data_IF_418628199807
#
_entry.id   IF_418628199807
#
_cell.length_a   1.000
_cell.length_b   1.000
_cell.length_c   1.000
_cell.angle_alpha   90.00
_cell.angle_beta   90.00
_cell.angle_gamma   90.00
#
_symmetry.space_group_name_H-M   'P 1'
#
loop_
_entity.id
_entity.type
_entity.pdbx_description
1 polymer ?
#
# COMPACT_ATOMS: atom_id res chain seq x y z
N UNK A 1 -35.94 18.46 -32.38
CA UNK A 1 -35.23 19.55 -31.87
C UNK A 1 -35.45 19.45 -30.02
N UNK A 2 -34.54 19.23 -29.86
CA UNK A 2 -33.56 18.73 -28.30
C UNK A 2 -33.67 20.11 -27.17
N UNK A 3 -35.04 20.67 -26.53
CA UNK A 3 -35.29 21.34 -25.65
C UNK A 3 -34.11 20.75 -23.93
N UNK A 4 -33.89 19.85 -24.24
CA UNK A 4 -32.95 19.37 -22.81
C UNK A 4 -31.77 20.39 -22.07
N UNK A 5 -31.45 21.64 -22.82
CA UNK A 5 -30.63 22.58 -21.79
C UNK A 5 -31.33 23.48 -21.22
N UNK A 6 -32.99 23.64 -21.09
CA UNK A 6 -33.34 24.45 -20.40
C UNK A 6 -33.89 24.05 -18.76
N UNK A 7 -33.60 22.91 -18.74
CA UNK A 7 -34.48 22.13 -17.34
C UNK A 7 -32.96 22.05 -15.99
N UNK A 8 -32.46 22.80 -16.42
CA UNK A 8 -31.04 23.10 -14.80
C UNK A 8 -30.98 24.33 -14.41
N UNK A 9 -31.55 25.25 -14.37
CA UNK A 9 -31.95 26.65 -14.02
C UNK A 9 -30.45 27.29 -13.90
N UNK A 10 -29.27 26.78 -14.36
CA UNK A 10 -27.80 27.10 -14.54
C UNK A 10 -27.92 28.08 -15.69
N UNK A 11 -28.19 29.59 -15.41
CA UNK A 11 -27.17 30.44 -16.40
C UNK A 11 -25.65 30.53 -16.17
N UNK A 12 -24.70 29.49 -17.28
CA UNK A 12 -23.65 30.10 -17.34
C UNK A 12 -23.27 31.56 -17.41
N UNK A 13 -22.80 31.84 -16.94
CA UNK A 13 -21.87 33.11 -16.70
C UNK A 13 -21.40 33.58 -18.26
N UNK A 14 -21.61 34.95 -19.12
CA UNK A 14 -20.76 35.12 -20.23
C UNK A 14 -19.48 34.80 -20.11
N UNK A 15 -18.77 34.11 -21.26
CA UNK A 15 -17.36 34.17 -21.25
C UNK A 15 -16.69 33.00 -20.22
N UNK A 16 -17.81 32.01 -19.43
CA UNK A 16 -16.86 31.66 -18.34
C UNK A 16 -15.93 30.38 -19.34
N UNK A 17 -16.19 29.96 -20.47
CA UNK A 17 -15.22 29.43 -21.07
C UNK A 17 -13.99 30.00 -21.82
N UNK A 18 -14.13 31.17 -22.15
CA UNK A 18 -12.71 31.81 -22.23
C UNK A 18 -11.90 32.23 -21.46
N UNK A 19 -12.22 32.44 -19.86
CA UNK A 19 -11.94 33.00 -18.42
C UNK A 19 -11.16 31.54 -18.17
N UNK A 20 -12.13 30.73 -18.59
CA UNK A 20 -11.60 29.26 -17.71
C UNK A 20 -9.90 28.63 -18.89
N UNK A 21 -10.24 28.67 -19.78
CA UNK A 21 -9.39 28.59 -21.03
C UNK A 21 -7.67 29.83 -20.73
N UNK A 22 -8.56 31.00 -20.63
CA UNK A 22 -7.35 31.79 -20.21
C UNK A 22 -6.10 31.94 -19.00
N UNK A 23 -7.05 31.21 -17.56
CA UNK A 23 -6.57 30.63 -16.22
C UNK A 23 -5.54 29.62 -16.64
N UNK A 24 -6.28 28.72 -16.81
CA UNK A 24 -5.42 27.40 -17.54
C UNK A 24 -4.39 27.25 -18.14
N UNK A 25 -4.75 28.66 -19.34
CA UNK A 25 -3.32 28.78 -20.26
C UNK A 25 -2.27 29.66 -19.42
N UNK A 26 -2.42 30.67 -18.60
CA UNK A 26 -1.66 31.05 -17.80
C UNK A 26 -0.98 30.32 -16.81
N UNK A 27 -1.63 29.35 -16.11
CA UNK A 27 -1.23 28.29 -15.40
C UNK A 27 -0.34 27.46 -16.09
N UNK A 28 -0.57 27.46 -17.07
CA UNK A 28 0.31 26.30 -18.44
C UNK A 28 1.86 26.50 -18.41
N UNK A 29 1.56 27.81 -18.95
CA UNK A 29 2.32 29.14 -19.03
C UNK A 29 3.10 29.99 -18.17
N UNK A 30 3.50 28.90 -16.32
CA UNK A 30 4.64 28.87 -15.83
C UNK A 30 5.50 29.84 -16.29
N UNK A 31 5.87 30.74 -16.12
CA UNK A 31 6.75 32.02 -16.81
C UNK A 31 8.47 31.08 -16.49
N UNK A 32 8.47 30.93 -16.89
CA UNK A 32 9.76 29.96 -17.13
C UNK A 32 10.63 30.02 -16.06
N UNK A 33 10.72 29.22 -15.76
CA UNK A 33 10.53 28.96 -13.87
C UNK A 33 12.58 29.25 -14.07
N UNK A 34 13.03 30.76 -13.62
CA UNK A 34 14.51 30.59 -13.45
C UNK A 34 15.10 29.59 -13.08
N UNK A 35 15.58 28.85 -13.73
CA UNK A 35 16.14 27.73 -13.04
C UNK A 35 16.91 27.57 -11.58
N UNK A 36 16.19 26.85 -10.83
CA UNK A 36 16.23 27.27 -9.62
C UNK A 36 18.07 27.11 -9.12
N UNK A 37 18.53 28.20 -8.61
CA UNK A 37 19.88 28.66 -8.12
C UNK A 37 20.43 26.89 -7.66
N UNK A 38 21.42 26.27 -8.73
CA UNK A 38 22.04 25.28 -8.27
C UNK A 38 22.77 25.73 -6.77
N UNK A 39 21.96 24.94 -5.90
CA UNK A 39 22.94 25.24 -4.71
C UNK A 39 23.78 23.74 -4.49
N UNK A 40 24.91 24.24 -4.77
CA UNK A 40 26.05 23.68 -5.22
C UNK A 40 26.42 23.42 -3.21
N UNK A 41 25.57 22.44 -2.87
CA UNK A 41 25.77 21.62 -1.33
C UNK A 41 27.65 21.16 -1.53
N UNK A 42 28.49 21.96 -0.69
CA UNK A 42 29.59 21.17 -0.11
C UNK A 42 29.38 19.43 -0.26
N UNK A 43 30.56 19.03 -0.48
CA UNK A 43 30.68 17.44 -0.59
C UNK A 43 30.57 17.13 0.97
N UNK A 44 30.98 17.46 1.90
CA UNK A 44 31.22 17.55 3.15
C UNK A 44 29.65 17.74 3.29
N UNK A 45 28.95 18.29 3.54
CA UNK A 45 27.39 18.76 3.89
C UNK A 45 26.49 17.35 3.43
N UNK A 46 26.48 17.24 2.18
CA UNK A 46 25.97 16.14 1.40
C UNK A 46 26.44 14.55 2.31
N UNK A 47 28.13 14.06 2.54
CA UNK A 47 28.72 13.41 3.38
C UNK A 47 28.04 13.46 4.79
N UNK A 48 27.67 14.23 5.28
CA UNK A 48 27.17 14.27 6.68
C UNK A 48 25.96 14.22 6.79
N UNK A 49 24.90 14.49 5.87
CA UNK A 49 23.24 14.28 5.44
C UNK A 49 23.35 12.15 5.32
N UNK A 50 24.28 12.13 4.57
CA UNK A 50 24.32 10.40 4.77
C UNK A 50 24.31 9.66 5.72
N UNK A 51 25.45 9.90 6.49
CA UNK A 51 25.84 9.27 7.70
C UNK A 51 24.43 9.61 8.41
N UNK A 52 23.55 10.85 8.81
CA UNK A 52 22.69 11.28 9.75
C UNK A 52 21.62 10.69 9.19
N UNK A 53 21.11 10.18 8.20
CA UNK A 53 19.83 9.64 7.46
C UNK A 53 20.71 7.85 7.78
N UNK A 54 21.30 7.30 7.50
CA UNK A 54 21.61 6.42 8.20
C UNK A 54 21.70 5.25 8.92
N UNK A 55 22.29 6.47 10.23
CA UNK A 55 22.13 6.18 11.88
C UNK A 55 20.91 6.48 12.57
N UNK A 56 19.90 6.69 11.64
CA UNK A 56 18.40 7.44 12.01
C UNK A 56 17.92 6.19 11.74
N UNK A 57 17.97 5.63 10.02
CA UNK A 57 17.29 4.52 9.41
C UNK A 57 18.17 3.08 10.40
N UNK A 58 19.43 3.04 10.56
CA UNK A 58 19.98 1.77 11.97
C UNK A 58 19.23 2.02 13.01
N UNK A 59 19.29 3.35 13.65
CA UNK A 59 18.80 3.22 14.66
C UNK A 59 17.25 3.44 15.01
N UNK A 60 16.17 3.57 13.93
CA UNK A 60 14.85 3.07 13.46
C UNK A 60 14.19 2.00 13.21
N UNK A 61 14.96 1.03 12.68
CA UNK A 61 15.27 -0.51 12.11
C UNK A 61 15.32 -1.19 13.02
N UNK A 62 14.16 -1.46 13.86
CA UNK A 62 14.63 -3.24 14.24
C UNK A 62 15.00 -4.07 13.76
N UNK A 63 16.34 -4.14 14.30
CA UNK A 63 17.00 -5.09 13.17
C UNK A 63 16.27 -6.52 13.27
N UNK A 64 16.34 -6.90 12.29
CA UNK A 64 14.96 -7.28 11.54
C UNK A 64 14.86 -9.37 12.67
N UNK A 65 13.59 -8.52 13.23
CA UNK A 65 13.75 -9.60 14.39
C UNK A 65 12.73 -10.79 13.28
N UNK A 66 13.36 -12.01 12.81
CA UNK A 66 13.32 -13.03 12.55
C UNK A 66 12.00 -13.40 13.64
N UNK A 67 10.82 -12.46 13.43
CA UNK A 67 9.47 -13.32 13.93
C UNK A 67 9.47 -14.27 12.75
N UNK A 68 10.02 -15.14 12.86
CA UNK A 68 9.33 -16.72 12.35
C UNK A 68 7.66 -16.71 12.55
N UNK A 69 7.19 -16.07 11.88
CA UNK A 69 5.54 -16.34 11.87
C UNK A 69 5.35 -17.68 12.55
N UNK A 70 4.99 -18.07 13.58
CA UNK A 70 5.01 -18.91 14.32
C UNK A 70 3.30 -19.35 13.90
N UNK A 71 3.70 -20.03 12.68
CA UNK A 71 2.21 -20.25 11.82
C UNK A 71 1.45 -21.72 12.30
N UNK A 72 0.90 -21.45 13.23
CA UNK A 72 0.22 -22.76 13.86
C UNK A 72 -0.37 -23.70 12.86
N UNK A 73 0.42 -24.64 12.92
CA UNK A 73 -0.08 -25.75 11.43
C UNK A 73 -1.31 -26.55 11.81
N UNK A 74 -1.72 -26.10 13.13
CA UNK A 74 -3.25 -26.62 13.78
C UNK A 74 -4.11 -25.99 12.66
N UNK A 75 -4.36 -25.81 11.73
CA UNK A 75 -5.07 -25.12 10.61
C UNK A 75 -5.39 -25.89 9.35
N UNK A 76 -6.49 -26.65 8.79
CA UNK A 76 -7.09 -27.56 7.82
C UNK A 76 -6.26 -26.82 6.79
N UNK A 77 -6.43 -25.70 7.23
CA UNK A 77 -6.37 -24.62 5.47
C UNK A 77 -4.55 -24.37 5.43
N UNK A 78 -3.89 -24.14 6.72
CA UNK A 78 -2.38 -24.36 6.69
C UNK A 78 -1.37 -25.81 5.97
N UNK A 79 -2.50 -26.61 7.26
CA UNK A 79 -1.87 -28.18 6.76
C UNK A 79 -1.60 -28.48 5.35
N UNK A 80 -2.71 -27.83 4.32
CA UNK A 80 -2.99 -28.55 3.20
C UNK A 80 -1.80 -27.50 1.94
N UNK A 81 -1.57 -26.31 2.98
CA UNK A 81 -0.64 -25.18 2.19
C UNK A 81 0.58 -26.14 2.09
N UNK A 82 1.12 -26.37 3.19
CA UNK A 82 2.19 -27.09 3.70
C UNK A 82 2.49 -28.28 2.79
N UNK A 83 1.28 -29.35 2.56
CA UNK A 83 1.18 -30.40 2.19
C UNK A 83 1.09 -30.14 0.62
N UNK A 84 0.87 -29.66 0.35
CA UNK A 84 0.16 -29.41 -0.93
C UNK A 84 -0.68 -30.47 -1.64
N UNK A 85 -1.86 -30.73 -0.94
CA UNK A 85 -2.95 -31.26 -1.20
C UNK A 85 -4.04 -30.13 -1.68
N UNK A 86 -4.73 -30.67 -2.22
CA UNK A 86 -6.18 -29.91 -2.43
C UNK A 86 -7.13 -29.75 -1.56
N UNK A 87 -7.38 -28.79 -0.84
CA UNK A 87 -8.47 -28.41 0.26
C UNK A 87 -9.91 -28.70 -0.50
N UNK A 88 -10.42 -29.93 0.09
CA UNK A 88 -11.55 -30.98 0.00
C UNK A 88 -12.29 -30.82 1.30
N UNK A 89 -13.69 -31.05 1.40
CA UNK A 89 -14.46 -31.39 2.32
C UNK A 89 -14.21 -32.56 3.41
N UNK A 90 -13.79 -33.71 2.42
CA UNK A 90 -12.97 -34.98 2.71
C UNK A 90 -11.93 -34.52 3.60
N UNK A 91 -11.13 -33.86 3.42
CA UNK A 91 -9.30 -33.75 4.12
C UNK A 91 -9.68 -33.06 4.84
N UNK A 92 -10.87 -31.82 5.18
CA UNK A 92 -10.93 -31.00 6.45
C UNK A 92 -11.78 -31.50 7.69
N UNK A 93 -12.34 -33.27 7.16
CA UNK A 93 -12.95 -33.54 8.67
C UNK A 93 -12.07 -34.93 9.00
N UNK A 94 -10.92 -34.86 8.02
CA UNK A 94 -10.41 -36.18 8.45
C UNK A 94 -9.62 -35.66 9.57
N UNK A 95 -8.43 -34.41 8.62
CA UNK A 95 -7.71 -33.32 10.28
C UNK A 95 -8.48 -33.36 11.05
N UNK A 96 -9.61 -32.65 11.06
CA UNK A 96 -10.54 -32.79 12.81
C UNK A 96 -10.63 -33.81 13.59
N UNK A 97 -10.91 -34.69 12.49
CA UNK A 97 -11.08 -36.26 13.29
C UNK A 97 -9.88 -36.62 13.76
N UNK A 98 -8.56 -36.63 12.95
CA UNK A 98 -7.41 -37.10 13.95
C UNK A 98 -7.02 -36.10 14.82
N UNK A 99 -7.23 -35.15 14.96
CA UNK A 99 -6.91 -33.89 16.08
C UNK A 99 -7.49 -34.25 17.34
N UNK A 100 -8.86 -34.59 16.82
CA UNK A 100 -9.77 -34.88 18.32
C UNK A 100 -9.18 -36.25 18.84
N UNK A 101 -8.88 -37.57 18.13
CA UNK A 101 -7.66 -38.48 18.22
C UNK A 101 -6.96 -38.15 19.04
N UNK A 102 -6.03 -37.62 18.94
CA UNK A 102 -4.77 -36.88 19.09
C UNK A 102 -4.38 -36.48 20.49
N UNK A 103 -5.71 -35.48 20.58
CA UNK A 103 -6.22 -34.90 21.46
C UNK A 103 -6.78 -35.53 22.68
N UNK A 104 -7.45 -36.85 22.63
CA UNK A 104 -8.10 -37.63 23.64
C UNK A 104 -6.75 -38.66 23.86
N UNK A 105 -5.88 -38.74 23.25
CA UNK A 105 -4.68 -39.81 23.93
C UNK A 105 -3.92 -38.98 24.43
N UNK A 106 -3.29 -37.37 23.90
CA UNK A 106 -2.63 -36.58 24.88
C UNK A 106 -3.48 -36.07 26.41
N UNK A 107 -4.70 -36.00 26.27
CA UNK A 107 -5.13 -35.43 27.54
C UNK A 107 -5.83 -36.66 28.65
N UNK A 108 -6.05 -37.89 27.84
CA UNK A 108 -6.77 -39.24 28.48
C UNK A 108 -5.98 -40.18 29.21
N UNK A 109 -4.94 -39.63 29.64
CA UNK A 109 -3.95 -39.95 31.09
C UNK A 109 -3.70 -39.05 32.02
#
# INVERSE_FOLDING_TARGET
MNQHYKKLGLKIPKDYFIKSREKILDKINIKKKKPSKKNNYSYYFLAMAALFIGAVILYDFPFINENLIEIDSNSPIISTLISGEEITDEYIIEFYSESLVLNEIYFGH
#
